data_IF_861426712127
#
_entry.id   IF_861426712127
#
_cell.length_a   1.000
_cell.length_b   1.000
_cell.length_c   1.000
_cell.angle_alpha   90.00
_cell.angle_beta   90.00
_cell.angle_gamma   90.00
#
_symmetry.space_group_name_H-M   'P 1'
#
loop_
_entity.id
_entity.type
_entity.pdbx_description
1 polymer ?
#
# COMPACT_ATOMS: atom_id res chain seq x y z
N UNK A 1 16.58 -24.81 -12.19
CA UNK A 1 15.46 -24.74 -11.45
C UNK A 1 15.24 -23.13 -10.78
N UNK A 2 14.79 -22.43 -11.04
CA UNK A 2 14.96 -20.66 -10.32
C UNK A 2 14.35 -20.86 -9.38
N UNK A 3 14.52 -20.46 -8.54
CA UNK A 3 13.87 -20.17 -7.07
C UNK A 3 12.52 -19.56 -7.20
N UNK A 4 11.70 -20.66 -6.85
CA UNK A 4 10.28 -20.70 -6.62
C UNK A 4 10.27 -20.25 -4.66
N UNK A 5 11.11 -19.98 -4.01
CA UNK A 5 11.59 -19.58 -3.19
C UNK A 5 11.46 -18.14 -3.03
N UNK A 6 10.14 -17.12 -2.12
CA UNK A 6 10.06 -16.40 -2.34
C UNK A 6 8.89 -15.28 -2.53
N UNK A 7 8.01 -16.33 -2.43
CA UNK A 7 6.72 -16.02 -2.05
C UNK A 7 6.52 -14.83 -0.86
N UNK A 8 7.22 -15.08 0.18
CA UNK A 8 7.08 -14.71 1.67
C UNK A 8 8.12 -13.15 2.01
N UNK A 9 9.20 -12.95 0.64
CA UNK A 9 10.06 -11.81 0.42
C UNK A 9 9.11 -10.45 0.47
N UNK A 10 9.56 -9.68 1.86
CA UNK A 10 8.96 -8.59 1.95
C UNK A 10 10.35 -7.81 1.44
N UNK A 11 10.06 -6.63 0.97
CA UNK A 11 11.32 -5.22 1.06
C UNK A 11 11.15 -4.47 2.33
N UNK A 12 11.84 -3.63 2.41
CA UNK A 12 11.53 -2.96 3.63
C UNK A 12 12.18 -1.69 2.43
N UNK A 13 11.34 -0.73 2.29
CA UNK A 13 11.26 0.47 1.60
C UNK A 13 11.12 1.97 2.08
N UNK A 14 11.87 2.70 1.89
CA UNK A 14 12.26 4.25 1.88
C UNK A 14 10.60 4.76 1.71
N UNK A 15 10.46 5.92 2.19
CA UNK A 15 8.89 6.82 1.87
C UNK A 15 9.02 6.95 0.51
N UNK A 16 10.21 7.78 0.17
CA UNK A 16 10.12 7.87 -1.40
C UNK A 16 9.96 6.77 -2.50
N UNK A 17 10.91 5.51 -2.02
CA UNK A 17 10.39 4.40 -2.97
C UNK A 17 8.87 3.96 -2.62
N UNK A 18 8.35 4.19 -1.24
CA UNK A 18 6.75 3.86 -1.37
C UNK A 18 5.80 4.51 -2.52
N UNK A 19 5.96 6.05 -2.25
CA UNK A 19 5.12 6.68 -2.90
C UNK A 19 5.88 6.62 -4.32
N UNK A 20 6.72 6.53 -5.10
CA UNK A 20 6.98 5.47 -6.37
C UNK A 20 5.92 4.66 -6.91
N UNK A 21 5.79 3.69 -5.99
CA UNK A 21 4.95 2.08 -5.86
C UNK A 21 3.36 2.77 -5.87
N UNK A 22 3.17 3.77 -5.11
CA UNK A 22 2.19 3.93 -5.25
C UNK A 22 1.34 4.41 -6.56
N UNK A 23 2.72 5.51 -6.61
CA UNK A 23 2.19 6.18 -7.89
C UNK A 23 1.93 5.66 -9.13
N UNK A 24 2.71 4.49 -9.55
CA UNK A 24 3.21 3.95 -10.45
C UNK A 24 2.07 2.71 -10.89
N UNK A 25 1.81 2.09 -9.22
CA UNK A 25 1.00 1.01 -9.54
C UNK A 25 -0.28 0.93 -8.63
N UNK A 26 -0.38 1.83 -7.81
CA UNK A 26 -1.95 2.55 -7.18
C UNK A 26 -2.63 2.88 -7.69
N UNK A 27 -2.07 4.07 -7.54
CA UNK A 27 -3.02 5.30 -8.82
C UNK A 27 -3.94 5.14 -9.83
N UNK A 28 -5.17 5.41 -9.83
CA UNK A 28 -6.17 5.69 -10.51
C UNK A 28 -6.75 3.64 -11.03
N UNK A 29 -6.25 3.11 -9.77
CA UNK A 29 -6.44 1.35 -9.94
C UNK A 29 -7.23 1.62 -8.23
N UNK A 30 -7.97 0.15 -8.39
CA UNK A 30 -9.31 -0.45 -7.46
C UNK A 30 -8.54 -1.32 -6.59
N UNK A 31 -8.34 -0.86 -5.63
CA UNK A 31 -7.49 -1.46 -4.33
C UNK A 31 -8.33 -1.27 -2.91
N UNK A 32 -8.17 -2.61 -2.62
CA UNK A 32 -8.84 -2.94 -0.82
C UNK A 32 -7.33 -2.70 0.02
N UNK A 33 -8.38 -1.52 1.06
CA UNK A 33 -7.47 -1.20 2.03
C UNK A 33 -8.23 -1.71 2.70
N UNK A 34 -7.31 -2.62 3.99
CA UNK A 34 -7.47 -2.88 5.04
C UNK A 34 -6.49 -1.95 5.91
N UNK A 35 -6.97 -1.76 7.36
CA UNK A 35 -6.89 -1.17 8.18
C UNK A 35 -6.90 -1.94 9.46
N UNK A 36 -5.66 -2.26 10.56
CA UNK A 36 -6.00 -2.52 12.01
C UNK A 36 -5.41 -2.52 12.78
N UNK A 37 -6.02 -2.11 13.46
CA UNK A 37 -5.41 -1.27 15.03
C UNK A 37 -6.30 -1.57 16.06
N UNK A 38 -5.67 -2.33 16.92
CA UNK A 38 -6.18 -3.07 18.15
C UNK A 38 -7.28 -4.23 17.50
N UNK A 39 -8.31 -3.92 18.42
CA UNK A 39 -9.78 -4.30 18.01
C UNK A 39 -10.50 -4.10 16.57
N UNK A 40 -10.19 -2.98 16.33
CA UNK A 40 -10.20 -2.42 15.24
C UNK A 40 -10.17 -3.06 13.79
N UNK A 41 -10.87 -3.46 12.79
CA UNK A 41 -10.57 -4.51 11.71
C UNK A 41 -11.13 -3.63 10.55
N UNK A 42 -11.01 -2.68 9.35
CA UNK A 42 -11.55 -2.19 8.65
C UNK A 42 -11.23 -2.25 7.47
N UNK A 43 -11.86 -3.10 6.35
CA UNK A 43 -11.87 -3.52 5.22
C UNK A 43 -12.44 -2.58 4.18
N UNK A 44 -12.00 -1.47 3.32
CA UNK A 44 -12.81 -1.39 2.11
C UNK A 44 -12.32 -1.27 0.71
N UNK A 45 -12.76 -1.19 -0.75
CA UNK A 45 -12.38 -1.15 -1.57
C UNK A 45 -12.59 0.25 -2.13
N UNK A 46 -11.29 1.20 -2.55
CA UNK A 46 -11.53 2.82 -2.57
C UNK A 46 -10.85 2.31 -4.12
N UNK A 47 -10.51 3.65 -4.62
CA UNK A 47 -9.95 3.87 -5.58
C UNK A 47 -8.50 5.17 -5.38
N UNK A 48 -7.23 5.27 -5.76
CA UNK A 48 -6.57 6.23 -5.06
C UNK A 48 -6.39 6.89 -6.10
N UNK A 49 -6.84 8.34 -5.97
CA UNK A 49 -6.77 9.53 -7.02
C UNK A 49 -5.64 10.02 -7.15
N UNK A 50 -5.03 10.39 -5.91
CA UNK A 50 -3.59 10.90 -5.55
C UNK A 50 -2.87 10.70 -4.33
N UNK A 51 -1.65 10.75 -4.56
CA UNK A 51 0.03 10.21 -3.88
C UNK A 51 0.13 11.37 -3.97
N UNK A 52 0.89 11.95 -2.43
CA UNK A 52 1.59 12.85 -2.48
C UNK A 52 2.74 12.44 -1.22
N UNK A 53 3.81 12.82 -1.21
CA UNK A 53 4.87 12.43 -0.27
C UNK A 53 5.73 14.03 0.17
N UNK A 54 5.83 14.93 1.49
CA UNK A 54 6.72 15.35 2.60
C UNK A 54 7.79 14.82 2.99
N UNK A 55 8.85 14.69 3.22
CA UNK A 55 9.69 13.96 4.11
C UNK A 55 9.15 12.61 4.70
N UNK A 56 8.77 12.42 5.50
CA UNK A 56 8.68 10.82 6.30
C UNK A 56 6.88 10.90 6.14
N UNK A 57 5.95 11.33 4.99
CA UNK A 57 4.86 11.73 5.00
C UNK A 57 4.64 11.29 3.40
N UNK A 58 2.91 10.33 4.14
CA UNK A 58 2.60 10.27 2.39
C UNK A 58 1.20 10.49 3.02
N UNK A 59 0.41 11.30 1.93
CA UNK A 59 -0.70 11.93 1.79
C UNK A 59 -1.41 10.88 0.46
N UNK A 60 -2.65 10.24 1.22
CA UNK A 60 -3.56 9.29 -0.28
C UNK A 60 -5.12 10.17 -0.41
N UNK A 61 -5.20 10.75 -1.62
CA UNK A 61 -6.70 10.84 -1.52
C UNK A 61 -7.35 9.76 -2.57
N UNK A 62 -8.32 9.12 -2.36
CA UNK A 62 -9.46 8.38 -2.58
C UNK A 62 -10.77 9.23 -3.09
N UNK A 63 -10.69 8.57 -4.75
CA UNK A 63 -12.28 8.53 -5.40
C UNK A 63 -13.09 7.84 -4.57
N UNK A 64 -14.18 8.96 -4.52
CA UNK A 64 -15.06 8.01 -3.68
C UNK A 64 -15.41 7.04 -2.50
N UNK A 65 -15.82 8.04 -1.39
CA UNK A 65 -16.50 8.01 -0.94
C UNK A 65 -16.15 9.35 0.40
N UNK A 66 -17.14 10.04 0.61
CA UNK A 66 -17.74 10.91 1.35
C UNK A 66 -17.31 10.61 3.00
N UNK A 67 -16.46 10.70 3.58
CA UNK A 67 -16.01 10.45 5.10
C UNK A 67 -14.97 9.20 5.39
N UNK A 68 -14.17 8.86 4.48
CA UNK A 68 -12.70 7.83 4.80
C UNK A 68 -11.49 9.39 4.61
N UNK A 69 -11.03 10.11 5.01
CA UNK A 69 -9.82 10.27 4.92
C UNK A 69 -8.51 10.08 6.20
N UNK A 70 -7.43 9.66 5.46
CA UNK A 70 -6.54 9.20 6.48
C UNK A 70 -5.55 10.21 6.36
N UNK A 71 -5.80 11.45 7.29
CA UNK A 71 -5.24 13.16 7.29
C UNK A 71 -3.48 12.34 8.23
N UNK A 72 -2.43 12.60 7.65
CA UNK A 72 -1.23 12.40 8.14
C UNK A 72 -1.24 10.72 8.79
N UNK A 73 -0.48 10.20 8.12
CA UNK A 73 0.79 9.11 8.72
C UNK A 73 1.60 9.09 8.93
N UNK A 74 2.29 8.84 10.28
CA UNK A 74 3.67 8.33 10.63
C UNK A 74 4.10 7.14 10.68
N UNK A 75 4.48 6.58 9.76
CA UNK A 75 5.25 5.10 9.40
C UNK A 75 6.39 5.19 10.31
N UNK A 76 6.40 3.78 10.70
CA UNK A 76 7.72 3.29 11.37
C UNK A 76 7.94 2.19 10.12
N UNK A 77 7.73 1.60 9.22
CA UNK A 77 8.33 1.00 8.35
C UNK A 77 7.34 0.56 7.31
N UNK A 78 7.79 0.47 5.72
CA UNK A 78 7.04 0.20 4.60
C UNK A 78 7.48 -0.84 4.21
N UNK A 79 6.33 -1.83 3.92
CA UNK A 79 6.91 -3.48 3.05
C UNK A 79 6.14 -3.44 2.06
N UNK A 80 6.82 -3.68 1.15
CA UNK A 80 6.33 -4.77 -0.16
C UNK A 80 6.82 -5.38 -0.09
N UNK A 81 5.54 -6.53 -0.29
CA UNK A 81 5.20 -7.93 -0.72
C UNK A 81 5.42 -8.44 -2.24
N UNK A 82 5.53 -9.92 -2.28
CA UNK A 82 6.27 -9.91 -3.85
C UNK A 82 4.62 -10.06 -4.59
N UNK A 83 3.76 -10.72 -3.82
CA UNK A 83 2.05 -10.80 -4.20
C UNK A 83 1.65 -9.34 -4.33
N UNK A 84 2.67 -7.79 -4.65
CA UNK A 84 2.04 -6.84 -4.85
C UNK A 84 1.24 -6.15 -3.65
N UNK A 85 1.10 -6.58 -2.37
CA UNK A 85 0.75 -5.78 -1.22
C UNK A 85 1.69 -4.48 -0.96
N UNK A 86 0.75 -3.78 -0.65
CA UNK A 86 1.99 -2.66 0.56
C UNK A 86 1.83 -2.55 1.86
N UNK A 87 2.01 -2.95 2.75
CA UNK A 87 1.88 -2.98 4.20
C UNK A 87 2.63 -1.79 4.82
N UNK A 88 1.96 -0.74 5.72
CA UNK A 88 2.37 0.63 6.17
C UNK A 88 2.12 -0.07 7.46
N UNK A 89 3.23 -0.01 8.18
CA UNK A 89 3.26 -0.07 9.83
C UNK A 89 3.60 1.18 10.37
N UNK A 90 2.15 1.99 11.37
CA UNK A 90 2.54 2.99 12.19
C UNK A 90 3.37 2.98 12.83
N UNK A 91 3.99 3.80 13.50
CA UNK A 91 4.67 4.07 15.09
C UNK A 91 3.92 3.38 16.46
N UNK A 92 2.44 3.46 15.99
CA UNK A 92 1.54 3.30 17.02
C UNK A 92 1.35 1.61 17.20
N UNK A 93 1.93 0.91 16.36
CA UNK A 93 1.66 -0.42 15.78
C UNK A 93 0.35 -0.84 14.99
N UNK A 94 -0.34 -0.06 14.45
CA UNK A 94 -1.32 -0.27 13.36
C UNK A 94 -0.86 -0.38 12.11
N UNK A 95 -1.69 -1.02 11.40
CA UNK A 95 -0.89 -1.31 9.83
C UNK A 95 -2.44 -1.41 9.03
N UNK A 96 -1.76 -0.42 7.74
CA UNK A 96 -2.59 -0.32 6.95
C UNK A 96 -1.64 -0.86 5.18
N UNK A 97 -2.59 -2.14 4.83
CA UNK A 97 -2.25 -2.68 3.42
C UNK A 97 -3.16 -2.62 2.47
N UNK A 98 -2.52 -2.10 1.31
CA UNK A 98 -3.03 -2.11 0.00
C UNK A 98 -2.59 -3.28 -0.74
N UNK A 99 -3.85 -3.83 -1.17
CA UNK A 99 -3.78 -4.98 -2.16
C UNK A 99 -4.85 -4.38 -3.64
N UNK A 100 -3.81 -4.92 -4.59
CA UNK A 100 -4.45 -3.96 -6.15
C UNK A 100 -5.25 -4.93 -6.09
N UNK A 101 -6.54 -4.73 -7.13
CA UNK A 101 -7.51 -5.84 -7.26
C UNK A 101 -7.67 -5.98 -8.67
N UNK A 102 -7.51 -5.01 -9.42
CA UNK A 102 -7.20 -5.26 -10.86
C UNK A 102 -5.64 -5.30 -11.72
N UNK A 103 -4.40 -5.09 -10.92
CA UNK A 103 -3.54 -5.32 -11.49
C UNK A 103 -2.88 -6.64 -10.95
N UNK A 104 -2.95 -7.57 -10.22
CA UNK A 104 -2.89 -8.81 -10.33
C UNK A 104 -1.92 -9.16 -11.61
N UNK A 105 -2.51 -8.86 -12.35
CA UNK A 105 -1.90 -9.85 -13.66
C UNK A 105 -0.71 -8.50 -14.51
N UNK A 106 -0.53 -7.66 -14.03
CA UNK A 106 0.56 -6.55 -14.45
C UNK A 106 1.62 -6.42 -13.53
N UNK A 107 1.23 -7.37 -12.66
CA UNK A 107 2.27 -6.98 -11.75
C UNK A 107 3.44 -8.29 -11.37
N UNK A 108 2.82 -9.57 -12.26
CA UNK A 108 3.43 -10.69 -12.41
C UNK A 108 4.39 -10.37 -13.74
N UNK A 109 4.30 -9.78 -14.42
CA UNK A 109 4.96 -8.85 -15.92
C UNK A 109 6.19 -7.97 -15.74
N UNK A 110 6.20 -7.23 -14.69
CA UNK A 110 7.15 -6.36 -13.90
C UNK A 110 8.47 -7.41 -13.06
N UNK A 111 7.83 -8.27 -12.70
CA UNK A 111 8.73 -8.91 -11.82
C UNK A 111 9.71 -10.14 -12.57
N UNK A 112 8.57 -10.66 -13.42
CA UNK A 112 9.36 -11.43 -14.14
C UNK A 112 10.10 -10.85 -15.32
#
# INVERSE_FOLDING_TARGET
MNDFKNINESINLSIFDSERILKNFFLNTTVEVTFISGDLNIKQTLNISKVTSKGEFIDLVFLELSNFQINTLEFDSVYYYSIGSLVFIFKNGSTLTFRPLDNLKKLKSIID
#
